data_IF_509654421484
#
_entry.id   IF_509654421484
#
_cell.length_a   1.000
_cell.length_b   1.000
_cell.length_c   1.000
_cell.angle_alpha   90.00
_cell.angle_beta   90.00
_cell.angle_gamma   90.00
#
_symmetry.space_group_name_H-M   'P 1'
#
loop_
_entity.id
_entity.type
_entity.pdbx_description
1 polymer ?
#
# COMPACT_ATOMS: atom_id res chain seq x y z
N UNK A 1 -14.78 17.57 -6.53
CA UNK A 1 -13.63 17.70 -6.79
C UNK A 1 -12.88 16.90 -7.51
N UNK A 2 -12.25 16.88 -9.34
CA UNK A 2 -11.70 15.99 -9.82
C UNK A 2 -10.45 16.20 -9.45
N UNK A 3 -9.50 14.91 -9.07
CA UNK A 3 -8.45 14.91 -9.04
C UNK A 3 -7.66 14.69 -10.35
N UNK A 4 -6.55 15.54 -10.32
CA UNK A 4 -5.83 15.23 -11.79
C UNK A 4 -4.61 14.26 -11.31
N UNK A 5 -3.80 13.59 -12.30
CA UNK A 5 -2.98 12.39 -11.88
C UNK A 5 -1.78 12.66 -11.33
N UNK A 6 -1.36 13.79 -11.02
CA UNK A 6 -0.38 14.48 -10.35
C UNK A 6 -0.86 14.65 -9.01
N UNK A 7 -1.98 14.80 -8.31
CA UNK A 7 -2.54 14.59 -7.65
C UNK A 7 -2.42 13.19 -6.50
N UNK A 8 -3.41 12.41 -7.40
CA UNK A 8 -3.28 10.76 -7.09
C UNK A 8 -2.13 10.34 -6.94
N UNK A 9 -1.09 10.11 -7.53
CA UNK A 9 0.13 9.91 -7.55
C UNK A 9 0.99 10.91 -6.01
N UNK A 10 0.40 11.78 -5.75
CA UNK A 10 0.99 12.22 -4.79
C UNK A 10 0.17 11.33 -3.27
N UNK A 11 -0.74 11.29 -3.95
CA UNK A 11 -1.38 10.30 -2.45
C UNK A 11 -1.49 8.88 -2.37
N UNK A 12 -0.95 8.11 -3.62
CA UNK A 12 -0.14 7.06 -3.46
C UNK A 12 1.03 7.31 -2.88
N UNK A 13 1.84 7.90 -3.43
CA UNK A 13 3.42 8.33 -2.77
C UNK A 13 3.40 8.20 -1.06
N UNK A 14 2.18 9.15 -0.74
CA UNK A 14 1.96 9.22 0.85
C UNK A 14 1.58 8.39 1.58
N UNK A 15 0.35 7.04 0.71
CA UNK A 15 0.34 5.73 0.91
C UNK A 15 1.07 5.06 1.32
N UNK A 16 2.45 5.06 0.02
CA UNK A 16 3.21 4.15 0.04
C UNK A 16 4.20 3.92 1.51
N UNK A 17 4.86 5.51 1.90
CA UNK A 17 5.15 6.05 2.57
C UNK A 17 4.82 5.25 4.22
N UNK A 18 3.38 5.02 4.71
CA UNK A 18 2.75 5.25 6.12
C UNK A 18 2.75 3.29 5.51
N UNK A 19 2.67 2.73 4.47
CA UNK A 19 2.80 1.14 4.49
C UNK A 19 4.29 0.37 4.81
N UNK A 20 4.85 1.23 3.91
CA UNK A 20 6.13 1.10 4.03
C UNK A 20 6.72 1.03 5.70
N UNK A 21 6.16 1.92 6.73
CA UNK A 21 6.74 2.32 7.99
C UNK A 21 5.85 1.53 8.95
N UNK A 22 4.36 1.20 8.63
CA UNK A 22 4.08 -0.23 9.47
C UNK A 22 3.96 -1.49 9.42
N UNK A 23 5.21 -1.63 7.90
CA UNK A 23 5.38 -2.85 7.48
C UNK A 23 6.92 -3.02 8.55
N UNK A 24 7.53 -2.27 8.37
CA UNK A 24 9.04 -1.54 9.59
C UNK A 24 8.23 -2.00 11.14
N UNK A 25 7.18 -1.90 11.62
CA UNK A 25 7.21 -1.19 12.39
C UNK A 25 6.24 -2.11 13.57
N UNK A 26 5.52 -3.12 12.71
CA UNK A 26 4.34 -4.55 13.12
C UNK A 26 5.61 -5.60 12.53
N UNK A 27 6.32 -6.02 11.78
CA UNK A 27 7.20 -7.02 11.10
C UNK A 27 8.13 -7.04 11.16
N UNK A 28 9.20 -5.77 11.90
CA UNK A 28 10.59 -5.56 12.05
C UNK A 28 11.42 -5.69 11.14
N UNK A 29 10.91 -5.55 9.58
CA UNK A 29 11.50 -5.11 8.37
C UNK A 29 12.21 -4.37 8.35
N UNK A 30 13.73 -4.07 7.75
CA UNK A 30 14.30 -2.87 7.57
C UNK A 30 13.19 -2.57 6.10
N UNK A 31 13.39 -0.88 5.75
CA UNK A 31 13.04 -0.44 4.58
C UNK A 31 13.09 -1.15 3.64
N UNK A 32 14.20 -1.40 3.27
CA UNK A 32 14.57 -2.04 2.08
C UNK A 32 13.68 -3.62 1.90
N UNK A 33 13.34 -4.20 2.67
CA UNK A 33 12.56 -5.22 3.03
C UNK A 33 11.15 -4.77 2.66
N UNK A 34 10.84 -4.23 3.88
CA UNK A 34 9.30 -3.14 3.62
C UNK A 34 9.23 -3.17 2.33
N UNK A 35 10.04 -2.11 1.66
CA UNK A 35 9.81 -1.63 0.26
C UNK A 35 9.45 -3.06 -0.45
N UNK A 36 10.24 -4.05 -0.46
CA UNK A 36 10.64 -4.92 -1.69
C UNK A 36 9.39 -6.19 -1.21
N UNK A 37 8.60 -5.96 0.08
CA UNK A 37 7.16 -6.91 0.05
C UNK A 37 6.11 -5.92 -0.31
N UNK A 38 6.02 -4.72 -0.12
CA UNK A 38 5.08 -3.63 -0.57
C UNK A 38 4.63 -3.80 -2.23
N UNK A 39 5.70 -3.68 -2.31
CA UNK A 39 6.05 -3.46 -4.00
C UNK A 39 5.42 -4.57 -4.96
N UNK A 40 5.82 -5.69 -4.07
CA UNK A 40 5.53 -7.46 -4.87
C UNK A 40 4.02 -7.66 -4.57
N UNK A 41 3.44 -6.64 -3.73
CA UNK A 41 2.17 -6.91 -3.34
C UNK A 41 0.75 -6.65 -4.01
N UNK A 42 -0.49 -7.58 -4.13
CA UNK A 42 -1.37 -7.22 -4.91
C UNK A 42 -1.90 -5.69 -4.71
N UNK A 43 -2.11 -6.13 -3.58
CA UNK A 43 -2.90 -4.27 -2.58
C UNK A 43 -1.71 -3.52 -2.87
N UNK A 44 -0.51 -3.58 -2.85
CA UNK A 44 0.16 -2.38 -4.26
C UNK A 44 -0.40 -1.84 -5.56
N UNK A 45 -0.50 -3.10 -6.13
CA UNK A 45 -0.85 -2.94 -7.55
C UNK A 45 -2.06 -2.51 -7.35
N UNK A 46 -3.16 -2.72 -6.53
CA UNK A 46 -4.32 -2.30 -6.82
C UNK A 46 -3.94 -0.56 -6.38
N UNK A 47 -3.74 -0.37 -5.12
CA UNK A 47 -3.11 1.19 -4.66
C UNK A 47 -3.04 1.94 -5.99
N UNK A 48 -1.93 1.58 -6.54
CA UNK A 48 -1.09 2.13 -7.90
C UNK A 48 -2.32 2.38 -9.26
N UNK A 49 -2.94 1.35 -9.28
CA UNK A 49 -4.58 1.82 -10.14
C UNK A 49 -5.44 2.69 -9.67
N UNK A 50 -5.65 3.74 -10.03
CA UNK A 50 -6.67 4.96 -9.96
C UNK A 50 -7.65 4.47 -10.05
N UNK A 51 -8.44 3.13 -10.93
CA UNK A 51 -9.43 3.11 -10.91
C UNK A 51 -10.16 2.22 -9.92
N UNK A 52 -9.39 1.82 -8.85
CA UNK A 52 -9.70 1.20 -7.76
C UNK A 52 -10.21 2.09 -6.69
N UNK A 53 -9.65 3.26 -6.59
CA UNK A 53 -10.14 4.06 -5.57
C UNK A 53 -9.43 4.49 -4.88
N UNK A 54 -8.24 3.23 -4.51
CA UNK A 54 -7.80 3.03 -3.14
C UNK A 54 -7.03 4.27 -2.42
N UNK A 55 -6.55 4.79 -3.85
CA UNK A 55 -5.57 6.40 -3.20
C UNK A 55 -6.57 7.40 -2.22
N UNK A 56 -7.87 7.28 -1.92
CA UNK A 56 -9.23 7.89 -1.19
C UNK A 56 -8.88 7.43 0.49
N UNK A 57 -8.39 5.77 0.71
CA UNK A 57 -8.80 5.03 1.63
C UNK A 57 -7.47 5.28 3.00
N UNK A 58 -8.12 5.17 3.98
CA UNK A 58 -7.01 5.17 5.12
C UNK A 58 -5.59 4.23 4.82
N UNK A 59 -4.71 4.68 5.42
CA UNK A 59 -3.52 3.51 5.46
C UNK A 59 -3.99 2.31 6.24
N UNK A 60 -4.72 2.50 7.24
CA UNK A 60 -4.93 1.24 7.93
C UNK A 60 -6.04 0.64 7.25
N UNK A 61 -6.97 0.95 6.39
CA UNK A 61 -7.78 -0.01 5.60
C UNK A 61 -6.40 -0.78 4.68
N UNK A 62 -5.89 0.10 3.92
CA UNK A 62 -4.96 -0.66 2.91
C UNK A 62 -4.15 -1.54 3.41
N UNK A 63 -3.85 -1.43 4.52
CA UNK A 63 -2.34 -2.46 5.37
C UNK A 63 -3.35 -3.75 5.78
N UNK A 64 -4.46 -3.62 6.39
CA UNK A 64 -5.57 -4.96 6.50
C UNK A 64 -5.49 -5.15 5.28
N UNK A 65 -5.69 -5.42 4.12
CA UNK A 65 -5.65 -6.09 2.79
C UNK A 65 -3.71 -6.68 2.98
N UNK A 66 -2.96 -5.88 2.90
CA UNK A 66 -2.05 -6.41 3.48
C UNK A 66 -1.36 -7.28 3.95
N UNK A 67 -2.06 -7.13 4.93
CA UNK A 67 -1.86 -8.30 5.97
C UNK A 67 -2.48 -9.67 5.90
N UNK A 68 -3.08 -9.54 5.30
CA UNK A 68 -4.15 -10.39 4.86
C UNK A 68 -3.55 -11.35 3.65
N UNK A 69 -2.82 -10.36 2.71
CA UNK A 69 -2.11 -11.08 1.81
C UNK A 69 -0.81 -12.20 2.25
N UNK A 70 -0.29 -11.15 3.66
CA UNK A 70 0.84 -12.05 3.92
C UNK A 70 0.72 -13.05 4.51
N UNK A 71 -0.21 -13.34 5.04
CA UNK A 71 -0.79 -13.99 6.54
C UNK A 71 -1.27 -15.38 5.96
N UNK A 72 -2.17 -15.34 4.82
CA UNK A 72 -2.91 -16.06 4.14
C UNK A 72 -2.00 -16.78 2.98
N UNK A 73 -0.78 -16.25 2.32
CA UNK A 73 -0.24 -17.02 1.64
C UNK A 73 -0.81 -17.12 0.27
N UNK A 74 -2.09 -16.37 0.28
CA UNK A 74 -2.64 -16.06 -0.97
C UNK A 74 -2.98 -15.19 -1.85
N UNK A 75 -2.22 -14.51 -2.88
CA UNK A 75 -2.49 -13.73 -3.73
C UNK A 75 -4.32 -14.10 -4.04
N UNK A 76 -5.28 -13.30 -3.98
CA UNK A 76 -6.44 -13.24 -4.36
C UNK A 76 -7.13 -12.78 -5.89
#
# INVERSE_FOLDING_TARGET
>A
MRLNSRQIEHLQEALTVELTQMLMENWGYSMQEALTVLYNSDTFERLSDPATGLYFQSAGYIYDYLQNELTSGKIS
#
